data_IF_552698314720
#
_entry.id   IF_552698314720
#
_cell.length_a   1.000
_cell.length_b   1.000
_cell.length_c   1.000
_cell.angle_alpha   90.00
_cell.angle_beta   90.00
_cell.angle_gamma   90.00
#
_symmetry.space_group_name_H-M   'P 1'
#
loop_
_entity.id
_entity.type
_entity.pdbx_description
1 polymer ?
#
# COMPACT_ATOMS: atom_id res chain seq x y z
N UNK A 1 -9.29 -16.87 20.98
CA UNK A 1 -10.48 -15.79 20.02
C UNK A 1 -9.99 -14.70 20.49
N UNK A 2 -9.84 -14.34 21.54
CA UNK A 2 -9.53 -12.63 22.33
C UNK A 2 -8.27 -12.36 21.84
N UNK A 3 -7.26 -13.45 22.14
CA UNK A 3 -5.75 -13.04 21.69
C UNK A 3 -5.66 -13.15 20.11
N UNK A 4 -6.53 -13.75 19.48
CA UNK A 4 -6.03 -13.60 17.96
C UNK A 4 -7.05 -12.16 17.74
N UNK A 5 -7.82 -11.84 18.03
CA UNK A 5 -8.55 -10.54 17.74
C UNK A 5 -7.85 -9.38 18.02
N UNK A 6 -7.11 -9.66 19.18
CA UNK A 6 -6.20 -8.43 19.81
C UNK A 6 -4.67 -7.88 18.83
N UNK A 7 -4.44 -9.45 18.34
CA UNK A 7 -3.31 -9.53 17.57
C UNK A 7 -3.54 -9.08 15.97
N UNK A 8 -4.50 -9.40 15.79
CA UNK A 8 -5.24 -8.86 14.15
C UNK A 8 -5.19 -7.33 14.43
N UNK A 9 -6.19 -7.10 15.20
CA UNK A 9 -6.21 -5.40 15.49
C UNK A 9 -5.28 -4.53 15.91
N UNK A 10 -3.99 -5.06 16.61
CA UNK A 10 -2.87 -4.10 16.76
C UNK A 10 -1.59 -4.35 15.70
N UNK A 11 -1.59 -5.41 14.85
CA UNK A 11 -0.57 -5.27 14.35
C UNK A 11 -0.66 -4.31 12.90
N UNK A 12 0.38 -3.87 12.58
CA UNK A 12 0.68 -3.03 11.25
C UNK A 12 0.42 -3.87 10.00
N UNK A 13 -0.64 -3.27 9.85
CA UNK A 13 -1.37 -3.87 8.03
C UNK A 13 0.02 -3.94 6.78
N UNK A 14 0.49 -3.04 6.89
CA UNK A 14 1.76 -3.00 6.54
C UNK A 14 1.75 -1.41 5.62
N UNK A 15 1.85 -0.39 6.27
CA UNK A 15 1.19 0.73 5.85
C UNK A 15 2.77 1.19 5.35
N UNK A 16 2.82 1.92 3.98
CA UNK A 16 3.58 2.45 3.13
C UNK A 16 3.55 3.86 3.36
N UNK A 17 4.92 4.11 3.96
CA UNK A 17 5.06 5.61 4.16
C UNK A 17 4.81 6.84 3.11
N UNK A 18 4.10 7.61 3.32
CA UNK A 18 3.93 8.75 1.96
C UNK A 18 5.43 9.42 1.76
N UNK A 19 5.50 9.60 0.62
CA UNK A 19 6.50 10.38 0.04
C UNK A 19 5.96 12.02 0.09
N UNK A 20 6.77 12.35 0.86
CA UNK A 20 6.82 14.24 1.09
C UNK A 20 6.93 14.90 -0.01
N UNK A 21 8.38 14.49 -0.51
CA UNK A 21 8.40 15.23 -1.94
C UNK A 21 7.56 14.86 -2.70
N UNK A 22 7.05 15.74 -3.28
CA UNK A 22 5.98 14.80 -4.28
C UNK A 22 6.66 15.32 -5.71
N UNK A 23 6.62 13.60 -6.52
CA UNK A 23 7.76 14.39 -7.89
C UNK A 23 6.99 14.82 -8.78
N UNK A 24 8.08 15.18 -9.79
CA UNK A 24 8.18 16.49 -10.91
C UNK A 24 6.39 15.36 -11.46
N UNK A 25 5.62 16.36 -12.44
CA UNK A 25 4.89 15.97 -12.65
C UNK A 25 5.13 14.93 -14.35
N UNK A 26 6.44 14.98 -14.71
CA UNK A 26 6.89 14.03 -15.74
C UNK A 26 6.74 12.64 -15.12
N UNK A 27 6.94 12.69 -13.63
CA UNK A 27 7.60 11.16 -13.29
C UNK A 27 6.68 10.44 -12.84
N UNK A 28 5.47 11.13 -12.53
CA UNK A 28 3.95 9.90 -12.39
C UNK A 28 3.60 9.61 -13.90
N UNK A 29 3.69 10.18 -15.03
CA UNK A 29 3.51 9.75 -16.32
C UNK A 29 4.26 8.72 -16.78
N UNK A 30 5.63 8.67 -16.09
CA UNK A 30 6.49 7.28 -15.98
C UNK A 30 5.99 6.42 -15.40
N UNK A 31 5.35 4.68 -15.89
CA UNK A 31 5.97 3.85 -15.37
C UNK A 31 6.94 3.34 -14.94
N UNK A 32 7.49 3.57 -13.47
CA UNK A 32 8.11 2.80 -13.04
C UNK A 32 8.31 1.42 -12.62
N UNK A 33 8.88 1.49 -14.16
CA UNK A 33 9.17 -0.69 -14.04
C UNK A 33 10.31 -0.88 -12.43
N UNK A 34 10.22 -2.00 -12.18
CA UNK A 34 11.07 -2.84 -11.34
C UNK A 34 11.00 -4.14 -12.19
N UNK A 35 12.42 -4.59 -11.80
CA UNK A 35 12.84 -6.10 -11.70
C UNK A 35 12.57 -7.01 -11.00
N UNK A 36 11.80 -7.48 -10.86
CA UNK A 36 11.28 -8.44 -9.00
C UNK A 36 11.78 -10.38 -10.12
N UNK A 37 12.44 -10.88 -9.19
CA UNK A 37 12.93 -12.08 -9.81
C UNK A 37 13.03 -12.09 -11.11
N UNK A 38 13.53 -11.53 -12.03
CA UNK A 38 13.58 -11.02 -13.32
C UNK A 38 12.76 -11.05 -14.22
N UNK A 39 11.25 -10.47 -13.74
CA UNK A 39 10.13 -10.02 -14.87
C UNK A 39 10.37 -8.79 -14.03
N UNK A 40 9.98 -8.15 -15.40
CA UNK A 40 9.79 -6.36 -14.98
C UNK A 40 8.18 -6.16 -14.74
N UNK A 41 7.65 -5.53 -13.45
CA UNK A 41 6.50 -5.25 -12.90
C UNK A 41 6.61 -4.25 -13.53
N UNK A 42 5.87 -3.56 -14.39
CA UNK A 42 5.35 -1.65 -13.78
C UNK A 42 4.33 -1.52 -12.46
N UNK A 43 4.82 -0.53 -11.69
CA UNK A 43 4.53 0.27 -10.51
C UNK A 43 3.39 0.97 -10.80
N UNK A 44 2.46 0.90 -10.19
CA UNK A 44 1.31 2.04 -10.58
C UNK A 44 1.41 3.08 -9.25
N UNK A 45 1.51 4.29 -9.60
CA UNK A 45 1.67 5.71 -9.19
C UNK A 45 -0.09 6.02 -8.29
N UNK A 46 0.55 6.22 -6.47
CA UNK A 46 -0.66 7.32 -6.04
C UNK A 46 -0.48 8.27 -5.64
N UNK A 47 -1.53 8.81 -6.43
CA UNK A 47 -1.46 10.71 -6.20
C UNK A 47 -2.14 11.09 -4.54
N UNK A 48 -2.52 10.20 -3.84
CA UNK A 48 -2.65 10.82 -2.20
C UNK A 48 -1.62 10.67 -1.96
N UNK A 49 -0.91 10.12 -1.64
CA UNK A 49 0.04 9.20 -1.39
C UNK A 49 1.37 9.65 -1.69
N UNK A 50 1.27 10.48 -3.08
CA UNK A 50 2.56 10.44 -3.99
C UNK A 50 3.34 9.89 -3.82
N UNK A 51 2.74 8.59 -4.24
CA UNK A 51 4.49 7.37 -4.28
C UNK A 51 4.41 6.44 -5.39
N UNK A 52 4.95 5.64 -5.74
CA UNK A 52 5.11 4.55 -6.84
C UNK A 52 4.83 3.13 -5.63
N UNK A 53 3.63 2.66 -5.91
CA UNK A 53 3.05 1.58 -5.07
C UNK A 53 4.27 0.73 -5.41
N UNK A 54 4.52 0.02 -4.04
CA UNK A 54 5.02 -1.42 -4.02
C UNK A 54 4.39 -2.25 -4.86
N UNK A 55 4.81 -3.10 -5.39
CA UNK A 55 4.40 -4.69 -5.71
C UNK A 55 3.55 -5.25 -5.03
N UNK A 56 2.18 -4.83 -5.56
CA UNK A 56 0.97 -5.44 -4.58
C UNK A 56 0.38 -4.82 -3.12
N UNK A 57 0.81 -3.34 -3.62
CA UNK A 57 0.03 -2.90 -2.43
C UNK A 57 -0.74 -2.13 -2.89
N UNK A 58 -1.80 -1.48 -2.52
CA UNK A 58 -3.27 -0.53 -2.78
C UNK A 58 -3.56 0.79 -1.65
N UNK A 59 -3.69 1.40 -2.36
CA UNK A 59 -4.41 2.52 -1.37
C UNK A 59 -5.96 2.26 -1.19
N UNK A 60 -5.87 2.24 0.33
CA UNK A 60 -7.10 2.43 0.67
C UNK A 60 -7.68 3.29 1.45
N UNK A 61 -8.49 4.07 0.67
CA UNK A 61 -9.75 5.11 0.85
C UNK A 61 -9.96 5.55 2.05
N UNK A 62 -10.11 4.39 2.70
CA UNK A 62 -11.11 4.09 4.68
C UNK A 62 -10.05 4.83 4.93
N UNK A 63 -8.74 3.79 5.21
CA UNK A 63 -7.63 4.08 5.95
C UNK A 63 -6.48 5.24 5.55
N UNK A 64 -6.98 5.75 4.60
CA UNK A 64 -5.98 7.16 4.19
C UNK A 64 -4.60 6.80 3.70
N UNK A 65 -4.20 5.40 3.55
CA UNK A 65 -3.17 5.02 3.79
C UNK A 65 -2.68 3.81 2.26
N UNK A 66 -1.48 3.88 1.71
CA UNK A 66 -1.17 2.61 0.93
C UNK A 66 -0.62 1.33 1.95
N UNK A 67 -1.27 0.38 1.88
CA UNK A 67 -1.06 -0.98 2.26
C UNK A 67 -0.27 -1.97 1.26
N UNK A 68 0.76 -2.57 1.94
CA UNK A 68 1.50 -3.41 1.20
C UNK A 68 0.97 -4.96 1.28
N UNK A 69 0.90 -5.75 0.40
CA UNK A 69 0.37 -6.85 0.20
C UNK A 69 -1.20 -6.53 0.53
N UNK A 70 -1.59 -5.91 0.38
CA UNK A 70 -3.42 -5.34 0.35
C UNK A 70 -4.46 -6.53 -0.05
N UNK A 71 -5.02 -7.12 0.73
CA UNK A 71 -5.98 -7.51 0.51
C UNK A 71 -7.16 -7.12 0.34
N UNK A 72 -7.78 -6.57 1.62
CA UNK A 72 -9.27 -5.53 1.83
C UNK A 72 -8.95 -4.55 3.10
N UNK A 73 -9.81 -4.14 3.14
CA UNK A 73 -10.29 -3.17 4.53
C UNK A 73 -11.44 -3.99 4.96
N UNK A 74 -11.26 -4.56 6.36
CA UNK A 74 -12.47 -4.97 6.57
C UNK A 74 -13.31 -4.21 8.14
N UNK A 75 -14.24 -4.11 7.52
CA UNK A 75 -15.04 -3.34 8.32
C UNK A 75 -15.44 -3.45 9.83
N UNK A 76 -15.47 -5.34 9.73
CA UNK A 76 -15.34 -6.03 11.15
C UNK A 76 -14.35 -5.72 12.20
N UNK A 77 -13.50 -5.12 11.82
CA UNK A 77 -12.40 -4.69 12.87
C UNK A 77 -11.39 -3.60 12.85
N UNK A 78 -12.52 -2.76 11.64
CA UNK A 78 -11.75 -1.38 11.40
C UNK A 78 -10.59 -1.26 11.18
N UNK A 79 -10.23 -2.20 10.40
CA UNK A 79 -8.66 -2.42 10.02
C UNK A 79 -8.48 -3.03 8.37
N UNK A 80 -7.40 -2.66 7.64
CA UNK A 80 -6.93 -3.14 6.52
C UNK A 80 -6.14 -4.21 7.16
N UNK A 81 -6.64 -5.79 6.02
CA UNK A 81 -5.71 -6.84 6.00
C UNK A 81 -4.60 -7.06 5.01
N UNK A 82 -3.75 -7.05 5.04
CA UNK A 82 -2.26 -6.86 4.46
C UNK A 82 -1.04 -7.49 5.28
N UNK A 83 0.11 -7.36 4.18
CA UNK A 83 1.78 -8.18 3.98
C UNK A 83 2.32 -8.53 5.61
#
# INVERSE_FOLDING_TARGET
>A
VLVSLIAVTGSDPGIVPRNEEAPLEEDVSRSKRISVNGVQVKRKYCRICKLFRPPRSCHCAICDNCVERFDHHCIWIGQCIGQ
#
